data_IF_476488237876
#
_entry.id   IF_476488237876
#
_cell.length_a   1.000
_cell.length_b   1.000
_cell.length_c   1.000
_cell.angle_alpha   90.00
_cell.angle_beta   90.00
_cell.angle_gamma   90.00
#
_symmetry.space_group_name_H-M   'P 1'
#
loop_
_entity.id
_entity.type
_entity.pdbx_description
1 polymer ?
#
# COMPACT_ATOMS: atom_id res chain seq x y z
N UNK A 1 15.74 -14.00 0.89
CA UNK A 1 16.39 -13.68 1.62
C UNK A 1 17.58 -14.20 1.16
N UNK A 2 18.57 -13.23 1.52
CA UNK A 2 20.13 -13.89 1.43
C UNK A 2 20.66 -14.18 2.48
N UNK A 3 21.10 -15.77 2.67
CA UNK A 3 22.12 -16.28 3.60
C UNK A 3 23.40 -15.73 3.45
N UNK A 4 24.34 -15.34 4.23
CA UNK A 4 25.87 -15.42 3.90
C UNK A 4 26.11 -16.25 4.64
N UNK A 5 27.27 -16.77 3.89
CA UNK A 5 28.28 -17.40 5.04
C UNK A 5 30.18 -17.18 4.44
N UNK A 6 30.73 -16.87 5.33
CA UNK A 6 32.60 -16.67 5.43
C UNK A 6 32.95 -17.94 4.50
N UNK A 7 33.59 -17.47 3.45
CA UNK A 7 35.23 -17.91 2.40
C UNK A 7 35.32 -18.74 3.38
N UNK A 8 36.21 -18.67 4.23
CA UNK A 8 36.85 -19.11 4.99
C UNK A 8 36.53 -20.32 5.94
N UNK A 9 35.06 -20.18 5.88
CA UNK A 9 34.04 -21.83 6.25
C UNK A 9 34.06 -22.66 5.49
N UNK A 10 33.98 -22.02 3.71
CA UNK A 10 34.39 -23.03 2.88
C UNK A 10 35.85 -23.85 2.52
N UNK A 11 36.42 -23.09 2.92
CA UNK A 11 37.62 -23.32 2.78
C UNK A 11 38.26 -24.66 3.55
N UNK A 12 37.74 -24.06 5.09
CA UNK A 12 37.40 -25.84 5.90
C UNK A 12 36.32 -26.47 6.30
N UNK A 13 35.60 -26.21 5.58
CA UNK A 13 34.41 -27.27 6.06
C UNK A 13 33.61 -27.40 4.76
N UNK A 14 34.51 -27.25 3.36
CA UNK A 14 33.73 -28.07 2.47
C UNK A 14 32.35 -26.64 2.12
N UNK A 15 32.35 -27.79 0.58
CA UNK A 15 30.87 -27.35 -0.28
C UNK A 15 29.97 -28.01 0.61
N UNK A 16 30.05 -28.57 1.12
CA UNK A 16 28.75 -29.74 2.24
C UNK A 16 28.16 -28.04 3.12
N UNK A 17 28.83 -27.56 3.69
CA UNK A 17 28.76 -26.69 4.64
C UNK A 17 27.64 -25.46 3.58
N UNK A 18 27.90 -25.04 2.89
CA UNK A 18 27.25 -24.53 1.65
C UNK A 18 25.90 -25.17 1.72
N UNK A 19 25.99 -26.13 1.12
CA UNK A 19 24.57 -26.82 1.65
C UNK A 19 23.70 -27.23 2.35
N UNK A 20 24.03 -27.16 3.33
CA UNK A 20 23.41 -27.62 5.04
C UNK A 20 23.14 -25.69 5.32
N UNK A 21 23.97 -24.61 5.13
CA UNK A 21 23.44 -23.52 5.08
C UNK A 21 22.50 -22.77 4.24
N UNK A 22 22.19 -23.01 2.85
CA UNK A 22 21.67 -22.93 2.00
C UNK A 22 19.67 -23.57 2.57
N UNK A 23 20.35 -24.77 3.03
CA UNK A 23 18.92 -25.68 3.50
C UNK A 23 18.38 -24.92 4.60
N UNK A 24 18.63 -24.72 5.48
CA UNK A 24 18.47 -23.84 6.87
C UNK A 24 17.53 -22.81 6.24
N UNK A 25 17.80 -21.99 5.20
CA UNK A 25 17.76 -20.80 4.78
C UNK A 25 16.27 -20.98 4.01
N UNK A 26 16.83 -22.10 3.55
CA UNK A 26 14.96 -22.75 2.04
C UNK A 26 13.80 -23.20 4.05
N UNK A 27 14.30 -23.66 4.84
CA UNK A 27 13.52 -24.26 5.78
C UNK A 27 12.49 -23.07 6.36
N UNK A 28 13.61 -21.84 6.38
CA UNK A 28 13.04 -20.40 7.35
C UNK A 28 12.00 -19.40 6.05
N UNK A 29 12.59 -19.48 4.84
CA UNK A 29 11.78 -19.29 3.61
C UNK A 29 10.12 -19.99 3.86
N UNK A 30 10.04 -21.53 3.61
CA UNK A 30 9.49 -22.18 3.49
C UNK A 30 8.04 -21.81 4.96
N UNK A 31 8.40 -21.83 6.28
CA UNK A 31 7.95 -21.68 7.29
C UNK A 31 7.51 -20.27 7.17
N UNK A 32 7.99 -19.28 6.59
CA UNK A 32 7.45 -17.55 6.21
C UNK A 32 6.06 -18.17 5.14
N UNK A 33 6.39 -18.63 4.31
CA UNK A 33 5.19 -18.72 3.58
C UNK A 33 4.27 -19.37 3.41
N UNK A 34 4.37 -20.66 4.52
CA UNK A 34 3.05 -21.31 4.64
C UNK A 34 2.44 -21.20 5.98
N UNK A 35 2.95 -20.11 6.41
CA UNK A 35 2.50 -19.79 8.22
C UNK A 35 1.40 -18.64 8.19
N UNK A 36 0.68 -18.34 7.04
CA UNK A 36 -0.60 -17.50 6.46
C UNK A 36 -0.51 -16.30 7.23
N UNK A 37 0.70 -15.53 7.67
CA UNK A 37 0.43 -14.44 8.59
C UNK A 37 0.99 -13.63 7.39
N UNK A 38 2.40 -13.86 7.06
CA UNK A 38 2.83 -12.58 5.27
C UNK A 38 2.22 -12.35 4.55
N UNK A 39 1.70 -11.10 3.96
CA UNK A 39 0.88 -10.52 3.11
C UNK A 39 1.37 -11.18 1.40
N UNK A 40 2.82 -10.99 1.73
CA UNK A 40 3.33 -11.40 0.51
C UNK A 40 4.46 -12.79 0.54
N UNK A 41 4.87 -13.18 -0.40
CA UNK A 41 5.84 -14.18 -1.13
C UNK A 41 7.10 -14.01 -0.83
N UNK A 42 7.97 -14.88 -0.24
CA UNK A 42 8.83 -14.72 0.45
C UNK A 42 10.03 -15.64 -0.54
N UNK A 43 10.96 -14.86 -1.45
CA UNK A 43 11.53 -15.38 -2.56
C UNK A 43 13.21 -15.89 -2.01
N UNK A 44 13.27 -17.17 -1.69
CA UNK A 44 15.33 -17.22 -1.12
C UNK A 44 16.05 -17.12 -2.33
N UNK A 45 16.84 -16.62 -2.39
CA UNK A 45 18.23 -16.50 -2.87
C UNK A 45 19.40 -17.66 -2.62
N UNK A 46 20.15 -17.73 -3.46
CA UNK A 46 21.24 -18.46 -2.85
C UNK A 46 22.40 -17.77 -1.61
N UNK A 47 22.84 -18.81 -0.82
CA UNK A 47 23.79 -18.24 -0.02
C UNK A 47 24.57 -17.51 -0.80
N UNK A 48 25.06 -16.07 -0.23
CA UNK A 48 25.99 -14.93 -0.60
C UNK A 48 27.43 -15.17 0.26
N UNK A 49 28.60 -15.39 -0.51
CA UNK A 49 30.11 -15.85 0.00
C UNK A 49 30.89 -15.21 -0.40
N UNK A 50 30.48 -13.68 -1.21
CA UNK A 50 31.23 -12.41 -1.28
C UNK A 50 31.02 -11.58 -2.39
N UNK A 51 31.60 -10.42 -2.32
CA UNK A 51 31.33 -8.89 -2.18
C UNK A 51 30.50 -9.19 -3.70
N UNK A 52 30.87 -9.51 -4.47
CA UNK A 52 30.74 -9.81 -6.47
C UNK A 52 29.23 -10.13 -5.79
N UNK A 53 29.18 -11.85 -5.56
CA UNK A 53 27.65 -12.72 -5.35
C UNK A 53 26.59 -11.55 -4.75
N UNK A 54 27.08 -10.97 -3.87
CA UNK A 54 25.95 -9.51 -2.81
C UNK A 54 25.90 -8.24 -3.96
N UNK A 55 26.58 -8.05 -4.33
CA UNK A 55 26.38 -6.78 -5.18
C UNK A 55 25.40 -7.32 -6.42
N UNK A 56 25.71 -8.44 -7.29
CA UNK A 56 25.10 -9.05 -8.05
C UNK A 56 23.52 -9.15 -7.82
N UNK A 57 23.27 -9.71 -6.21
CA UNK A 57 21.99 -10.04 -5.57
C UNK A 57 21.02 -8.47 -5.87
N UNK A 58 21.78 -7.59 -4.78
CA UNK A 58 21.17 -6.24 -4.95
C UNK A 58 21.07 -5.73 -6.09
N UNK A 59 21.68 -5.42 -7.11
CA UNK A 59 21.67 -5.36 -8.53
C UNK A 59 20.49 -6.03 -9.01
N UNK A 60 20.15 -7.58 -9.39
CA UNK A 60 19.12 -7.94 -9.53
C UNK A 60 17.34 -7.79 -8.83
N UNK A 61 18.17 -7.53 -7.50
CA UNK A 61 16.51 -6.95 -6.92
C UNK A 61 16.35 -5.89 -6.73
N UNK A 62 17.34 -4.69 -7.32
CA UNK A 62 17.06 -3.51 -7.65
C UNK A 62 15.87 -3.63 -9.10
N UNK A 63 16.51 -4.44 -10.35
CA UNK A 63 15.73 -4.50 -11.48
C UNK A 63 14.42 -5.33 -11.38
N UNK A 64 14.36 -6.00 -10.81
CA UNK A 64 13.14 -6.87 -10.45
C UNK A 64 12.01 -5.75 -9.99
N UNK A 65 11.02 -6.03 -10.68
CA UNK A 65 9.89 -5.17 -10.63
C UNK A 65 9.20 -5.55 -9.55
N UNK A 66 9.13 -7.13 -9.67
CA UNK A 66 8.20 -8.03 -8.02
C UNK A 66 8.86 -8.03 -6.99
N UNK A 67 9.76 -7.36 -6.76
CA UNK A 67 10.77 -7.23 -5.55
C UNK A 67 10.42 -5.44 -4.91
N UNK A 68 9.58 -6.26 -3.51
CA UNK A 68 8.96 -4.64 -2.67
C UNK A 68 10.63 -4.86 -1.79
N UNK A 69 11.11 -5.53 -1.63
CA UNK A 69 12.28 -5.19 -0.47
C UNK A 69 13.18 -6.85 -0.46
N UNK A 70 14.55 -6.64 0.60
CA UNK A 70 15.33 -7.61 0.91
C UNK A 70 14.98 -7.96 1.84
N UNK A 71 15.00 -9.31 2.77
CA UNK A 71 15.54 -9.25 4.24
C UNK A 71 17.03 -10.07 3.85
N UNK A 72 17.94 -9.98 5.04
CA UNK A 72 19.00 -10.58 5.09
C UNK A 72 18.56 -11.34 6.53
N UNK A 73 19.51 -12.11 6.43
CA UNK A 73 20.22 -12.76 7.80
C UNK A 73 21.47 -13.25 7.68
N UNK A 74 22.32 -13.20 8.85
CA UNK A 74 23.96 -13.43 9.07
C UNK A 74 23.62 -14.85 9.75
N UNK A 75 23.76 -15.70 8.80
CA UNK A 75 23.80 -17.10 9.51
C UNK A 75 25.05 -17.50 10.19
N UNK A 76 26.18 -17.35 9.51
CA UNK A 76 27.53 -17.28 9.93
C UNK A 76 28.20 -16.10 10.33
N UNK A 77 29.54 -16.61 11.12
CA UNK A 77 30.38 -15.16 10.90
C UNK A 77 30.31 -14.77 9.56
N UNK A 78 30.08 -13.51 9.64
CA UNK A 78 29.76 -12.43 8.54
C UNK A 78 30.72 -11.35 8.43
N UNK A 79 32.11 -11.67 7.20
CA UNK A 79 32.65 -10.94 6.93
C UNK A 79 32.16 -9.23 6.32
N UNK A 80 31.49 -8.75 7.53
CA UNK A 80 30.84 -7.57 6.50
C UNK A 80 30.82 -6.79 5.77
N UNK A 81 32.19 -6.64 5.86
CA UNK A 81 33.04 -5.39 4.82
C UNK A 81 32.34 -6.06 3.32
N UNK A 82 32.04 -7.61 2.92
CA UNK A 82 31.81 -8.27 1.63
C UNK A 82 30.46 -7.17 1.38
N UNK A 83 29.72 -7.08 1.84
CA UNK A 83 28.60 -6.35 2.11
C UNK A 83 28.18 -4.96 1.16
N UNK A 84 29.77 -4.05 1.92
CA UNK A 84 29.55 -2.57 1.52
C UNK A 84 28.75 -2.32 0.40
N UNK A 85 29.92 -3.05 -0.83
CA UNK A 85 29.29 -2.68 -2.55
C UNK A 85 28.08 -2.93 -2.70
N UNK A 86 27.25 -4.12 -2.11
CA UNK A 86 26.02 -4.15 -2.68
C UNK A 86 25.15 -3.13 -2.04
N UNK A 87 25.41 -3.23 -0.83
CA UNK A 87 24.47 -2.30 -0.35
C UNK A 87 25.22 -0.44 -0.39
N UNK A 88 25.55 -0.42 -1.01
CA UNK A 88 25.74 1.15 -1.59
C UNK A 88 25.14 1.08 -3.03
N UNK A 89 24.61 -0.12 -3.97
CA UNK A 89 23.79 0.09 -4.66
C UNK A 89 21.99 -0.76 -4.73
N UNK A 90 22.08 -0.82 -3.50
CA UNK A 90 20.36 -1.59 -3.40
C UNK A 90 19.83 0.08 -3.17
N UNK A 91 18.61 0.05 -3.29
CA UNK A 91 17.63 1.11 -3.72
C UNK A 91 16.47 0.97 -2.96
N UNK A 92 16.28 -0.50 -2.71
CA UNK A 92 14.77 -0.33 -1.86
C UNK A 92 15.05 -0.96 -0.67
N UNK A 93 13.88 -1.40 -0.02
CA UNK A 93 13.70 -1.38 1.51
C UNK A 93 14.42 -2.46 2.25
N UNK A 94 15.23 -2.45 3.13
CA UNK A 94 16.14 -3.48 3.49
C UNK A 94 15.45 -4.34 4.85
N UNK A 95 14.98 -5.03 5.59
CA UNK A 95 15.08 -5.57 6.65
C UNK A 95 16.19 -6.61 7.20
N UNK A 96 16.17 -6.26 8.19
CA UNK A 96 18.21 -7.49 8.91
C UNK A 96 16.99 -8.02 9.91
N UNK A 97 16.51 -9.43 9.72
CA UNK A 97 16.29 -10.20 10.53
C UNK A 97 17.52 -10.59 11.00
N UNK A 98 17.40 -10.83 13.01
CA UNK A 98 18.58 -11.22 13.59
C UNK A 98 17.60 -12.23 14.23
N UNK A 99 17.95 -13.71 13.68
CA UNK A 99 17.72 -14.88 14.07
C UNK A 99 18.44 -15.94 13.85
N UNK A 100 18.37 -17.49 14.51
CA UNK A 100 19.10 -18.58 14.06
C UNK A 100 18.30 -19.63 14.20
N UNK A 101 18.59 -20.18 13.23
CA UNK A 101 17.67 -21.68 12.77
C UNK A 101 17.55 -22.49 13.82
N UNK A 102 18.29 -22.71 15.01
CA UNK A 102 18.12 -23.44 16.15
C UNK A 102 17.31 -22.47 17.38
N UNK A 103 16.68 -22.96 18.03
CA UNK A 103 15.70 -22.40 19.30
C UNK A 103 16.73 -22.21 20.68
N UNK A 104 16.80 -23.37 21.18
CA UNK A 104 17.69 -23.42 22.17
C UNK A 104 19.08 -23.93 21.59
N UNK A 105 20.35 -23.67 22.80
CA UNK A 105 21.74 -23.38 22.79
C UNK A 105 21.72 -25.57 23.37
N UNK A 106 21.95 -26.04 22.74
CA UNK A 106 22.19 -27.42 23.12
C UNK A 106 23.36 -27.52 23.65
N UNK A 107 23.68 -27.30 25.38
CA UNK A 107 24.70 -26.83 26.56
C UNK A 107 25.36 -28.31 26.38
N UNK A 108 24.34 -29.37 26.71
CA UNK A 108 25.35 -30.39 26.86
C UNK A 108 25.96 -31.08 25.54
N UNK A 109 25.48 -30.92 24.56
CA UNK A 109 26.71 -31.70 23.42
C UNK A 109 27.03 -30.37 22.19
N UNK A 110 26.65 -29.09 22.60
CA UNK A 110 27.55 -28.12 21.96
C UNK A 110 29.25 -28.10 21.59
N UNK A 111 29.94 -27.97 20.99
CA UNK A 111 31.10 -28.21 20.16
C UNK A 111 31.75 -26.73 18.97
N UNK A 112 32.83 -26.66 18.81
CA UNK A 112 33.01 -25.52 17.94
C UNK A 112 32.65 -25.85 16.78
N UNK A 113 32.19 -26.94 16.23
CA UNK A 113 31.60 -26.98 14.91
C UNK A 113 30.09 -26.46 15.16
N UNK A 114 29.21 -27.01 15.41
CA UNK A 114 27.77 -26.06 16.15
C UNK A 114 28.17 -24.69 16.10
N UNK A 115 29.12 -24.50 17.43
CA UNK A 115 28.91 -22.70 17.42
C UNK A 115 29.88 -21.77 16.10
N UNK A 116 30.63 -22.55 15.53
CA UNK A 116 30.98 -22.22 14.05
C UNK A 116 30.11 -21.78 12.90
N UNK A 117 28.96 -22.74 12.87
CA UNK A 117 27.91 -22.84 12.00
C UNK A 117 26.46 -22.14 12.38
N UNK A 118 26.75 -21.47 13.83
CA UNK A 118 25.80 -20.86 14.32
C UNK A 118 26.12 -19.77 14.91
N UNK A 119 26.44 -18.80 14.15
CA UNK A 119 27.29 -17.46 14.69
C UNK A 119 26.43 -16.22 14.02
N UNK A 120 24.85 -16.37 14.09
CA UNK A 120 24.18 -15.43 13.52
C UNK A 120 24.42 -14.16 14.90
N UNK A 121 24.37 -14.33 15.71
CA UNK A 121 24.34 -13.04 16.93
C UNK A 121 25.87 -11.98 16.29
N UNK A 122 27.10 -12.53 15.96
CA UNK A 122 28.50 -12.62 15.84
C UNK A 122 28.31 -11.90 14.33
N UNK A 123 27.35 -12.32 13.53
CA UNK A 123 27.63 -11.58 12.18
C UNK A 123 26.46 -10.42 12.08
N UNK A 124 25.25 -10.89 12.41
CA UNK A 124 23.88 -9.52 12.64
C UNK A 124 24.67 -8.15 13.69
N UNK A 125 25.89 -8.27 14.41
CA UNK A 125 26.81 -7.30 15.06
C UNK A 125 27.40 -6.58 14.18
N UNK A 126 28.43 -7.48 13.31
CA UNK A 126 29.34 -7.18 11.93
C UNK A 126 28.27 -6.42 10.67
N UNK A 127 27.18 -6.82 10.29
CA UNK A 127 26.61 -6.16 9.23
C UNK A 127 25.42 -5.20 9.61
N UNK A 128 25.16 -5.05 11.04
CA UNK A 128 24.24 -3.96 11.86
C UNK A 128 25.51 -2.75 11.92
N UNK A 129 26.43 -2.86 11.84
CA UNK A 129 27.40 -1.73 12.10
C UNK A 129 28.07 -1.18 11.40
N UNK A 130 28.11 -2.14 10.11
CA UNK A 130 28.40 -1.62 8.50
C UNK A 130 27.27 -1.01 8.23
N UNK A 131 26.08 -0.98 7.77
CA UNK A 131 24.57 -0.80 7.50
C UNK A 131 24.42 0.58 8.46
N UNK A 132 24.81 1.01 9.81
CA UNK A 132 24.42 2.30 10.35
C UNK A 132 25.52 3.01 10.07
N UNK A 133 27.23 2.76 9.64
CA UNK A 133 27.73 3.47 9.16
C UNK A 133 27.54 4.10 7.83
N UNK A 134 26.98 3.39 7.00
CA UNK A 134 27.07 3.75 5.89
C UNK A 134 25.98 5.24 5.76
N UNK A 135 24.81 5.31 6.88
CA UNK A 135 23.63 5.60 7.05
C UNK A 135 22.66 4.81 6.33
N UNK A 136 22.33 3.71 5.98
CA UNK A 136 21.21 3.67 5.46
C UNK A 136 20.25 2.77 6.06
N UNK A 137 18.67 3.17 6.12
CA UNK A 137 17.87 2.68 6.72
C UNK A 137 17.45 1.28 6.84
N UNK A 138 17.24 0.55 7.33
CA UNK A 138 16.57 -0.49 7.63
C UNK A 138 15.57 -0.88 8.64
N UNK A 139 14.87 -1.64 8.66
CA UNK A 139 13.87 -2.30 9.95
C UNK A 139 14.72 -3.78 10.58
N UNK A 140 14.73 -3.54 11.56
CA UNK A 140 15.55 -4.54 12.46
C UNK A 140 14.43 -5.57 13.29
N UNK A 141 14.24 -7.08 13.31
CA UNK A 141 13.47 -7.90 13.69
C UNK A 141 14.62 -8.66 14.26
N UNK A 142 14.25 -8.74 15.36
CA UNK A 142 15.11 -10.15 16.56
C UNK A 142 14.05 -10.58 17.28
N UNK A 143 14.53 -12.19 16.68
CA UNK A 143 13.69 -13.21 17.38
C UNK A 143 13.81 -14.49 16.71
N UNK A 144 13.07 -15.67 17.26
CA UNK A 144 13.15 -17.23 16.16
C UNK A 144 12.41 -16.77 15.48
N UNK A 145 12.54 -17.36 14.16
CA UNK A 145 12.06 -17.58 13.14
C UNK A 145 10.63 -17.94 12.81
N UNK A 146 10.46 -18.97 13.82
CA UNK A 146 8.80 -19.42 14.01
C UNK A 146 7.82 -18.79 14.21
N UNK A 147 8.18 -17.78 15.50
CA UNK A 147 7.79 -17.00 16.77
C UNK A 147 6.76 -16.34 15.84
N UNK A 148 5.43 -16.08 16.16
CA UNK A 148 4.21 -15.38 15.38
C UNK A 148 4.11 -14.03 15.98
N UNK A 149 5.13 -13.35 16.83
CA UNK A 149 6.06 -12.22 16.88
C UNK A 149 6.97 -11.52 15.40
N UNK A 150 7.86 -12.56 15.13
CA UNK A 150 8.53 -12.02 14.24
C UNK A 150 7.83 -12.10 13.03
N UNK A 151 7.14 -12.75 12.69
CA UNK A 151 5.82 -13.07 11.19
C UNK A 151 5.60 -11.83 11.41
N UNK A 152 4.67 -11.51 12.38
CA UNK A 152 4.28 -9.68 12.56
C UNK A 152 4.69 -8.96 12.07
N UNK A 153 6.00 -9.00 12.78
CA UNK A 153 6.82 -7.81 12.51
C UNK A 153 7.14 -8.02 11.08
N UNK A 154 7.57 -8.89 10.54
CA UNK A 154 8.03 -9.00 9.00
C UNK A 154 7.11 -8.89 8.22
N UNK A 155 5.46 -9.04 8.37
CA UNK A 155 4.40 -8.80 7.58
C UNK A 155 4.30 -7.26 7.88
N UNK A 156 3.92 -6.32 8.70
CA UNK A 156 4.04 -5.20 8.93
C UNK A 156 5.10 -3.85 8.25
N UNK A 157 6.52 -4.86 8.26
CA UNK A 157 7.04 -4.19 7.52
C UNK A 157 7.14 -4.45 5.64
N UNK A 158 7.02 -5.78 4.99
CA UNK A 158 6.69 -6.28 4.09
C UNK A 158 5.20 -5.24 3.25
N UNK A 159 4.32 -4.70 4.34
CA UNK A 159 3.11 -3.43 3.80
C UNK A 159 3.87 -2.48 4.04
N UNK A 160 4.92 -1.82 4.57
CA UNK A 160 5.34 -0.41 4.15
C UNK A 160 6.30 -0.54 3.23
N UNK A 161 7.25 -1.88 3.03
CA UNK A 161 7.53 -2.18 1.68
C UNK A 161 7.20 -1.69 0.18
N UNK A 162 5.85 -2.05 0.30
CA UNK A 162 5.05 -2.23 -0.97
C UNK A 162 4.36 -0.92 -1.03
N UNK A 163 3.99 -0.16 0.05
CA UNK A 163 3.77 1.08 0.13
C UNK A 163 4.95 2.48 -0.32
N UNK A 164 6.37 1.83 -0.56
CA UNK A 164 7.42 2.41 -1.03
C UNK A 164 7.91 2.34 -2.46
N UNK A 165 7.13 1.06 -2.57
CA UNK A 165 7.64 1.13 -4.30
C UNK A 165 6.13 1.73 -4.79
N UNK A 166 4.78 1.35 -4.26
CA UNK A 166 3.92 1.96 -5.14
C UNK A 166 3.81 3.52 -5.01
N UNK A 167 4.48 4.15 -3.96
CA UNK A 167 5.17 5.53 -3.73
C UNK A 167 5.92 6.01 -5.39
N UNK A 168 6.62 5.47 -5.65
CA UNK A 168 7.64 5.52 -6.40
C UNK A 168 6.98 5.73 -8.32
N UNK A 169 5.89 4.92 -8.27
CA UNK A 169 5.23 4.68 -9.57
C UNK A 169 3.78 4.99 -9.47
N UNK A 170 3.27 6.21 -8.61
CA UNK A 170 2.09 6.27 -8.45
C UNK A 170 1.70 7.74 -9.56
N UNK A 171 0.63 7.81 -10.02
CA UNK A 171 0.32 8.94 -10.95
C UNK A 171 -0.82 8.98 -10.20
N UNK A 172 -0.93 10.45 -10.26
CA UNK A 172 -2.26 11.33 -10.05
C UNK A 172 -2.93 11.74 -11.01
N UNK A 173 -4.11 12.29 -10.96
CA UNK A 173 -5.09 12.81 -11.87
C UNK A 173 -5.46 14.48 -11.23
N UNK A 174 -4.89 15.45 -11.26
CA UNK A 174 -6.23 16.72 -10.74
C UNK A 174 -7.30 16.78 -11.56
N UNK A 175 -7.89 16.57 -11.54
CA UNK A 175 -9.60 17.05 -12.52
C UNK A 175 -9.92 18.75 -12.15
N UNK A 176 -9.75 19.97 -13.12
CA UNK A 176 -10.00 21.24 -12.59
C UNK A 176 -8.91 21.60 -12.00
N UNK A 177 -9.03 22.75 -10.98
CA UNK A 177 -7.92 23.45 -10.20
C UNK A 177 -8.27 23.22 -8.66
N UNK A 178 -7.24 23.58 -8.03
CA UNK A 178 -7.29 23.59 -6.04
C UNK A 178 -8.31 24.49 -6.33
N UNK A 179 -8.91 24.30 -5.05
CA UNK A 179 -10.04 25.42 -4.50
C UNK A 179 -9.04 26.70 -4.15
N UNK A 180 -10.04 27.70 -4.28
CA UNK A 180 -9.28 29.11 -3.95
C UNK A 180 -9.00 29.06 -3.03
N UNK A 181 -8.54 30.04 -2.15
CA UNK A 181 -8.21 30.38 -0.97
C UNK A 181 -8.14 29.46 0.52
N UNK A 182 -7.58 27.94 -0.41
CA UNK A 182 -7.74 26.85 0.62
C UNK A 182 -5.86 26.57 0.47
N UNK A 183 -5.49 26.63 1.51
CA UNK A 183 -4.06 26.78 1.48
C UNK A 183 -3.85 25.11 1.45
N UNK A 184 -4.66 24.05 2.45
CA UNK A 184 -3.83 22.99 2.43
C UNK A 184 -3.94 22.24 1.04
N UNK A 185 -5.20 22.49 -0.01
CA UNK A 185 -4.70 21.27 -1.21
C UNK A 185 -3.84 22.38 -2.17
N UNK A 186 -2.92 23.08 -2.06
CA UNK A 186 -1.76 23.47 -2.64
C UNK A 186 -0.30 22.75 -2.37
N UNK A 187 0.00 22.20 -3.40
CA UNK A 187 1.73 22.02 -2.83
C UNK A 187 2.93 21.70 -4.58
N UNK A 188 3.78 21.39 -3.79
CA UNK A 188 4.71 21.85 -5.70
C UNK A 188 4.82 19.82 -5.65
N UNK A 189 4.38 19.92 -6.70
CA UNK A 189 4.30 18.78 -7.40
C UNK A 189 5.61 18.10 -7.75
N UNK A 190 6.47 19.07 -8.60
CA UNK A 190 7.57 18.76 -8.75
C UNK A 190 9.00 18.68 -7.57
N UNK A 191 8.74 19.06 -6.05
CA UNK A 191 8.98 18.72 -4.76
C UNK A 191 8.76 16.92 -4.65
N UNK A 192 7.37 16.78 -5.14
CA UNK A 192 6.28 15.80 -4.57
C UNK A 192 7.37 14.50 -5.36
N UNK A 193 7.46 14.71 -6.80
CA UNK A 193 8.13 13.96 -7.53
C UNK A 193 9.37 13.49 -7.18
N UNK A 194 10.56 14.17 -6.86
CA UNK A 194 11.38 14.60 -6.37
C UNK A 194 11.63 13.66 -5.31
N UNK A 195 11.01 13.46 -4.01
CA UNK A 195 11.26 12.96 -2.95
C UNK A 195 10.23 11.86 -3.02
N UNK A 196 9.24 11.46 -3.57
CA UNK A 196 7.97 10.29 -3.41
C UNK A 196 8.03 9.57 -4.61
N UNK A 197 8.73 10.49 -5.99
CA UNK A 197 8.69 9.49 -6.83
C UNK A 197 6.87 10.12 -7.52
N UNK A 198 6.15 10.20 -6.92
CA UNK A 198 4.39 11.09 -7.19
C UNK A 198 4.51 11.89 -8.94
N UNK A 199 3.74 11.20 -9.64
CA UNK A 199 3.68 11.90 -10.94
C UNK A 199 2.24 12.72 -11.07
N UNK A 200 2.17 14.05 -10.79
CA UNK A 200 0.83 14.55 -11.08
C UNK A 200 0.81 15.34 -11.75
N UNK A 201 -0.65 15.12 -12.74
CA UNK A 201 -1.03 15.77 -14.04
C UNK A 201 -2.39 16.77 -13.45
N UNK A 202 -2.50 17.45 -14.77
CA UNK A 202 -4.22 18.09 -14.60
C UNK A 202 -4.38 18.04 -15.27
N UNK A 203 -5.71 18.20 -15.71
CA UNK A 203 -6.73 17.99 -16.82
C UNK A 203 -8.01 18.98 -16.59
N UNK A 204 -8.62 19.25 -17.86
CA UNK A 204 -9.74 20.34 -17.81
C UNK A 204 -10.94 19.08 -17.61
N UNK A 205 -12.12 19.24 -16.97
CA UNK A 205 -13.11 18.81 -16.58
C UNK A 205 -14.03 17.78 -17.93
N UNK A 206 -13.72 18.95 -18.57
CA UNK A 206 -14.31 18.39 -19.79
C UNK A 206 -13.85 16.93 -20.99
N UNK A 207 -12.51 17.20 -21.19
CA UNK A 207 -12.00 15.78 -21.06
C UNK A 207 -12.45 14.66 -20.64
N UNK A 208 -12.93 14.60 -19.30
CA UNK A 208 -13.52 13.74 -18.31
C UNK A 208 -14.83 13.43 -18.78
N UNK A 209 -15.31 14.69 -19.48
CA UNK A 209 -16.77 14.81 -19.79
C UNK A 209 -17.21 13.88 -21.35
N UNK A 210 -15.67 13.96 -22.03
CA UNK A 210 -16.00 12.99 -23.59
C UNK A 210 -16.13 11.72 -23.06
N UNK A 211 -14.97 11.02 -22.15
CA UNK A 211 -15.39 9.81 -21.75
C UNK A 211 -16.87 9.48 -20.86
N UNK A 212 -17.35 10.15 -20.21
CA UNK A 212 -18.67 9.86 -19.89
C UNK A 212 -19.72 9.81 -20.62
N UNK A 213 -19.49 10.44 -21.58
CA UNK A 213 -20.67 11.05 -23.00
C UNK A 213 -20.95 9.80 -23.87
N UNK A 214 -19.27 8.87 -23.95
CA UNK A 214 -19.07 7.82 -24.56
C UNK A 214 -19.76 6.68 -24.16
N UNK A 215 -20.09 6.56 -23.47
CA UNK A 215 -20.65 5.54 -22.26
C UNK A 215 -21.99 5.19 -22.91
N UNK A 216 -21.63 3.65 -23.02
CA UNK A 216 -23.37 2.86 -23.83
C UNK A 216 -24.19 3.34 -23.03
N UNK A 217 -25.45 2.89 -23.46
CA UNK A 217 -26.40 2.97 -22.34
C UNK A 217 -26.56 1.59 -21.92
N UNK A 218 -26.28 0.52 -22.88
CA UNK A 218 -26.04 -0.75 -21.90
C UNK A 218 -25.12 -1.31 -20.63
N UNK A 219 -24.10 -0.20 -21.15
CA UNK A 219 -22.57 -0.55 -20.12
C UNK A 219 -24.15 0.51 -18.50
N UNK A 220 -24.28 1.65 -18.62
CA UNK A 220 -25.22 1.87 -17.57
C UNK A 220 -26.21 1.23 -17.17
N UNK A 221 -27.00 0.74 -17.36
CA UNK A 221 -28.21 0.15 -17.41
C UNK A 221 -27.48 -1.25 -16.78
N UNK A 222 -26.68 -1.92 -16.93
CA UNK A 222 -25.73 -3.09 -16.58
C UNK A 222 -25.06 -2.74 -14.79
N UNK A 223 -24.58 -1.77 -14.95
CA UNK A 223 -23.79 -1.17 -13.88
C UNK A 223 -24.87 -0.65 -12.64
N UNK A 224 -26.11 0.07 -13.09
CA UNK A 224 -27.28 1.07 -12.49
C UNK A 224 -27.96 -0.59 -11.75
N UNK A 225 -28.05 -1.83 -12.47
CA UNK A 225 -28.75 -2.94 -11.62
C UNK A 225 -27.52 -3.61 -10.86
N UNK A 226 -26.35 -3.62 -10.79
CA UNK A 226 -25.16 -4.02 -9.84
C UNK A 226 -25.86 -3.48 -8.76
N UNK A 227 -25.95 -1.51 -8.75
CA UNK A 227 -26.12 -0.78 -7.62
C UNK A 227 -27.27 -1.27 -7.13
N UNK A 228 -28.33 -1.56 -7.31
CA UNK A 228 -29.45 -1.70 -7.13
C UNK A 228 -29.50 -3.93 -6.88
N UNK A 229 -28.90 -4.02 -6.69
CA UNK A 229 -28.73 -5.66 -6.02
C UNK A 229 -27.81 -5.57 -4.60
N UNK A 230 -26.66 -4.64 -5.18
CA UNK A 230 -25.34 -4.65 -4.07
C UNK A 230 -26.23 -3.24 -2.55
N UNK A 231 -26.74 -2.64 -3.55
CA UNK A 231 -27.30 -1.56 -2.41
C UNK A 231 -28.29 -1.09 -1.47
N UNK A 232 -28.75 -0.70 -0.33
CA UNK A 232 -30.08 -0.38 0.35
C UNK A 232 -30.21 0.88 -0.66
N UNK A 233 -32.24 1.13 -1.42
CA UNK A 233 -32.41 2.37 -2.34
C UNK A 233 -33.11 3.09 -1.00
N UNK A 234 -33.10 4.56 -0.97
CA UNK A 234 -33.20 4.96 0.03
C UNK A 234 -33.91 6.35 -1.03
N UNK A 235 -35.33 5.83 -1.00
CA UNK A 235 -36.24 6.35 -1.90
C UNK A 235 -36.53 8.05 -1.30
N UNK A 236 -36.85 7.81 -0.10
CA UNK A 236 -37.66 9.35 0.91
C UNK A 236 -38.40 9.93 0.37
N UNK A 237 -39.66 9.26 -0.48
CA UNK A 237 -40.84 9.44 -1.16
C UNK A 237 -40.23 10.48 -2.20
N UNK A 238 -39.27 9.54 -2.66
CA UNK A 238 -38.99 10.04 -4.36
C UNK A 238 -40.12 9.00 -5.26
N UNK A 239 -40.24 9.44 -6.83
CA UNK A 239 -40.68 8.90 -7.85
C UNK A 239 -39.61 7.58 -7.81
N UNK A 240 -39.80 6.70 -7.99
CA UNK A 240 -38.52 5.21 -8.33
C UNK A 240 -38.07 5.74 -9.66
N UNK A 241 -38.54 6.44 -11.00
CA UNK A 241 -38.26 6.44 -12.21
C UNK A 241 -37.14 7.30 -12.09
N UNK A 242 -37.44 8.57 -11.08
CA UNK A 242 -36.96 10.27 -11.28
C UNK A 242 -35.36 9.41 -10.33
N UNK A 243 -35.47 8.97 -9.23
CA UNK A 243 -34.46 8.26 -8.58
C UNK A 243 -33.38 7.87 -9.36
N UNK A 244 -33.88 6.69 -10.14
CA UNK A 244 -33.31 5.41 -11.37
C UNK A 244 -32.54 6.40 -11.85
N UNK A 245 -32.98 7.24 -12.56
CA UNK A 245 -32.30 8.73 -13.98
C UNK A 245 -31.11 9.26 -12.83
N UNK A 246 -31.18 9.34 -11.56
CA UNK A 246 -30.18 10.06 -11.03
C UNK A 246 -29.16 8.65 -11.05
N UNK A 247 -29.63 8.12 -10.59
CA UNK A 247 -28.26 6.71 -10.67
C UNK A 247 -28.06 6.06 -11.79
N UNK A 248 -28.72 6.36 -12.47
CA UNK A 248 -28.13 6.25 -14.02
C UNK A 248 -26.90 7.18 -14.50
N UNK A 249 -26.72 8.37 -14.23
CA UNK A 249 -25.96 9.43 -14.05
C UNK A 249 -24.29 9.41 -13.43
N UNK A 250 -24.85 9.23 -12.14
CA UNK A 250 -23.90 8.39 -10.98
C UNK A 250 -23.20 7.14 -12.15
N UNK A 251 -23.44 5.98 -12.41
CA UNK A 251 -23.39 4.92 -13.23
C UNK A 251 -22.57 5.36 -14.40
N UNK A 252 -22.94 6.21 -15.40
CA UNK A 252 -22.00 6.87 -16.29
C UNK A 252 -20.76 7.52 -16.07
N UNK A 253 -21.03 8.34 -15.02
CA UNK A 253 -19.61 8.87 -14.36
C UNK A 253 -18.60 8.05 -14.14
N UNK A 254 -19.04 7.21 -13.51
CA UNK A 254 -18.15 6.48 -12.64
C UNK A 254 -17.59 5.00 -13.69
N UNK A 255 -18.31 4.47 -15.25
CA UNK A 255 -17.70 3.97 -15.92
C UNK A 255 -17.02 4.91 -16.92
N UNK A 256 -17.26 6.33 -17.10
CA UNK A 256 -15.81 7.02 -17.83
C UNK A 256 -15.04 7.32 -17.09
N UNK A 257 -15.06 7.91 -15.72
CA UNK A 257 -14.47 8.54 -15.47
C UNK A 257 -12.91 6.79 -14.98
N UNK A 258 -13.65 5.99 -14.48
CA UNK A 258 -12.48 4.37 -14.25
C UNK A 258 -11.79 4.50 -15.99
N UNK A 259 -12.60 4.35 -16.87
CA UNK A 259 -12.08 4.14 -18.10
C UNK A 259 -11.09 5.13 -18.59
N UNK A 260 -11.29 6.75 -18.35
CA UNK A 260 -10.55 7.96 -18.33
C UNK A 260 -8.98 7.16 -17.68
N UNK A 261 -9.13 6.76 -16.28
CA UNK A 261 -8.00 6.82 -15.31
C UNK A 261 -7.12 5.40 -15.39
N UNK A 262 -7.70 4.35 -16.35
CA UNK A 262 -7.33 3.24 -16.67
C UNK A 262 -6.74 3.63 -18.17
N UNK A 263 -6.93 4.49 -19.09
CA UNK A 263 -6.54 4.77 -20.43
C UNK A 263 -5.09 5.86 -19.91
N UNK A 264 -4.85 6.15 -19.04
CA UNK A 264 -3.68 7.01 -19.00
C UNK A 264 -2.79 6.72 -17.63
N UNK A 265 -3.52 5.59 -17.07
CA UNK A 265 -2.70 4.74 -16.17
C UNK A 265 -2.58 5.65 -15.05
N UNK A 266 -3.46 6.02 -14.34
CA UNK A 266 -3.60 6.53 -12.96
C UNK A 266 -4.31 5.72 -12.10
N UNK A 267 -3.75 5.87 -10.66
CA UNK A 267 -4.44 4.97 -9.65
C UNK A 267 -4.85 6.15 -8.26
N UNK A 268 -4.95 7.31 -8.56
CA UNK A 268 -5.79 8.37 -7.84
C UNK A 268 -6.13 9.38 -8.28
N UNK A 269 -7.17 9.63 -8.03
CA UNK A 269 -7.95 11.24 -8.75
C UNK A 269 -8.32 12.10 -7.63
N UNK A 270 -8.51 13.32 -8.24
CA UNK A 270 -8.89 14.68 -7.25
C UNK A 270 -9.85 15.29 -8.38
N UNK A 271 -10.77 15.63 -7.60
CA UNK A 271 -11.77 17.05 -8.32
C UNK A 271 -12.15 17.97 -7.41
N UNK A 272 -12.97 18.83 -7.88
CA UNK A 272 -13.09 20.20 -7.29
C UNK A 272 -14.93 20.55 -7.69
N UNK A 273 -15.30 20.07 -6.71
CA UNK A 273 -17.03 20.75 -6.57
C UNK A 273 -17.07 21.82 -7.71
N UNK A 274 -16.54 22.98 -7.38
CA UNK A 274 -16.75 24.32 -8.06
C UNK A 274 -16.58 24.05 -9.17
N UNK A 275 -16.36 23.16 -9.94
CA UNK A 275 -15.93 23.07 -11.50
C UNK A 275 -16.49 21.77 -11.94
N UNK A 276 -17.17 21.60 -12.50
CA UNK A 276 -18.59 20.59 -13.06
C UNK A 276 -17.70 20.63 -14.08
N UNK A 277 -17.96 21.49 -15.01
CA UNK A 277 -17.64 21.34 -16.62
C UNK A 277 -19.26 21.09 -17.18
N UNK A 278 -18.85 19.97 -17.94
CA UNK A 278 -20.02 19.50 -18.74
C UNK A 278 -20.54 18.23 -17.52
N UNK A 279 -20.43 17.82 -16.49
CA UNK A 279 -20.65 16.99 -15.60
C UNK A 279 -21.98 17.52 -14.98
N UNK A 280 -23.44 16.41 -15.26
CA UNK A 280 -24.72 16.55 -14.92
C UNK A 280 -24.36 16.48 -13.42
N UNK A 281 -23.70 15.75 -12.85
CA UNK A 281 -23.16 15.75 -11.07
C UNK A 281 -22.51 16.16 -10.58
N UNK A 282 -22.01 16.24 -9.68
CA UNK A 282 -20.62 15.88 -8.03
C UNK A 282 -20.44 14.14 -8.80
N UNK A 283 -19.38 13.56 -8.85
CA UNK A 283 -19.06 12.24 -8.98
C UNK A 283 -19.03 11.52 -7.62
N UNK A 284 -19.94 12.04 -6.63
CA UNK A 284 -19.97 10.92 -5.34
C UNK A 284 -19.98 9.90 -5.15
N UNK A 285 -20.91 9.30 -5.81
CA UNK A 285 -21.01 7.87 -5.78
C UNK A 285 -20.06 6.88 -6.48
N UNK A 286 -20.06 7.51 -8.10
CA UNK A 286 -18.52 6.94 -8.48
C UNK A 286 -16.90 6.69 -7.69
N UNK A 287 -17.39 8.04 -7.39
CA UNK A 287 -15.90 8.19 -6.31
C UNK A 287 -15.69 7.21 -5.08
N UNK A 288 -16.94 6.90 -4.37
CA UNK A 288 -16.91 5.89 -3.51
C UNK A 288 -16.83 4.65 -4.14
N UNK A 289 -17.24 4.61 -4.95
CA UNK A 289 -16.91 2.96 -5.57
C UNK A 289 -15.00 2.81 -6.30
N UNK A 290 -14.89 3.78 -6.86
CA UNK A 290 -13.42 4.10 -7.47
C UNK A 290 -12.84 3.43 -5.82
N UNK A 291 -13.03 4.23 -4.88
CA UNK A 291 -12.04 4.15 -3.67
C UNK A 291 -12.39 2.55 -3.41
N UNK A 292 -13.10 2.03 -3.75
CA UNK A 292 -13.20 0.82 -3.01
C UNK A 292 -12.72 -0.24 -4.05
N UNK A 293 -12.62 -0.30 -5.66
CA UNK A 293 -11.71 -0.44 -6.30
C UNK A 293 -10.22 -0.62 -6.27
N UNK A 294 -10.06 0.23 -4.94
CA UNK A 294 -8.26 0.69 -5.14
C UNK A 294 -7.67 1.72 -5.34
N UNK A 295 -8.42 2.80 -6.16
CA UNK A 295 -8.14 4.04 -6.39
C UNK A 295 -7.85 5.14 -5.19
N UNK A 296 -6.71 5.95 -5.04
CA UNK A 296 -6.89 7.11 -4.40
C UNK A 296 -8.00 8.09 -4.47
N UNK A 297 -8.31 8.75 -3.56
CA UNK A 297 -9.06 9.94 -3.51
C UNK A 297 -8.24 11.06 -2.59
N UNK A 298 -8.49 12.24 -3.08
CA UNK A 298 -8.77 13.23 -1.96
C UNK A 298 -9.98 14.72 -3.22
N UNK A 299 -10.11 15.34 -2.50
CA UNK A 299 -11.10 16.55 -2.69
C UNK A 299 -10.52 17.96 -3.18
N UNK A 300 -10.92 18.56 -3.78
CA UNK A 300 -11.17 20.18 -3.87
C UNK A 300 -9.44 20.47 -4.39
N UNK A 301 -8.55 19.02 -5.25
CA UNK A 301 -8.04 19.72 -5.86
C UNK A 301 -6.79 18.90 -5.07
N UNK A 302 -6.93 18.55 -3.59
CA UNK A 302 -5.95 18.04 -2.91
C UNK A 302 -5.30 17.03 -3.10
N UNK A 303 -4.55 16.57 -4.39
CA UNK A 303 -3.71 15.50 -5.04
C UNK A 303 -2.79 14.59 -3.92
N UNK A 304 -2.19 15.19 -2.91
CA UNK A 304 -1.52 15.04 -1.81
C UNK A 304 -1.79 13.62 -0.69
N UNK A 305 -3.51 14.10 -0.47
CA UNK A 305 -4.27 13.27 0.21
C UNK A 305 -4.48 12.17 -0.73
N UNK A 306 -5.15 12.84 -1.98
CA UNK A 306 -5.14 11.01 -2.58
C UNK A 306 -4.22 10.46 -3.17
N UNK A 307 -3.10 11.13 -3.35
CA UNK A 307 -2.24 10.10 -3.42
C UNK A 307 -1.57 8.66 -2.21
N UNK A 308 -2.05 9.42 -0.79
CA UNK A 308 -1.59 8.93 0.44
C UNK A 308 -2.51 7.84 0.55
N UNK A 309 -4.32 8.53 0.48
CA UNK A 309 -4.96 7.53 0.13
C UNK A 309 -4.97 6.25 -0.30
N UNK A 310 -4.51 6.30 -1.83
CA UNK A 310 -3.97 5.46 -2.30
C UNK A 310 -2.81 4.10 -2.08
N UNK A 311 -1.66 5.00 -1.54
CA UNK A 311 -0.90 4.11 -0.31
C UNK A 311 -1.30 3.64 0.81
N UNK A 312 -2.03 4.23 1.61
CA UNK A 312 -2.86 3.28 2.78
C UNK A 312 -3.52 2.39 1.96
N UNK A 313 -4.30 2.52 0.89
CA UNK A 313 -4.90 1.03 0.57
C UNK A 313 -4.44 0.08 -0.04
N UNK A 314 -3.02 0.37 -0.70
CA UNK A 314 -2.19 -0.60 -1.03
C UNK A 314 -1.40 -1.56 0.28
N UNK A 315 -0.91 -0.86 1.06
CA UNK A 315 -0.58 -0.72 2.32
C UNK A 315 -1.65 -1.92 3.32
N UNK A 316 -2.89 -1.90 3.12
CA UNK A 316 -3.55 -2.62 3.98
C UNK A 316 -4.60 -3.89 2.66
N UNK A 317 -4.55 -3.40 1.63
CA UNK A 317 -4.28 -4.51 0.80
C UNK A 317 -4.31 -6.14 1.29
N UNK A 318 -5.43 -7.03 1.27
CA UNK A 318 -5.67 -8.17 1.71
C UNK A 318 -5.06 -8.37 3.47
N UNK A 319 -5.25 -7.32 4.28
CA UNK A 319 -5.27 -7.51 5.77
C UNK A 319 -6.74 -7.83 6.28
N UNK A 320 -6.72 -8.80 6.44
CA UNK A 320 -8.20 -9.42 7.29
C UNK A 320 -8.95 -8.67 8.33
N UNK A 321 -7.96 -8.03 8.99
CA UNK A 321 -8.66 -6.88 10.09
C UNK A 321 -9.16 -5.34 9.56
N UNK A 322 -8.37 -4.74 8.82
CA UNK A 322 -8.73 -3.97 8.02
C UNK A 322 -9.97 -3.65 7.34
N UNK A 323 -10.59 -2.51 7.99
CA UNK A 323 -11.80 -1.94 6.95
C UNK A 323 -11.85 -1.18 6.08
N UNK A 324 -10.48 -1.17 5.38
CA UNK A 324 -10.00 -0.14 4.13
C UNK A 324 -9.80 1.19 4.93
N UNK A 325 -9.47 2.04 3.84
CA UNK A 325 -9.03 3.42 4.09
C UNK A 325 -9.86 4.40 3.03
N UNK A 326 -10.36 5.15 3.62
CA UNK A 326 -11.29 6.76 2.68
C UNK A 326 -10.29 7.99 2.79
N UNK A 327 -10.72 8.61 2.28
CA UNK A 327 -10.72 9.82 2.70
C UNK A 327 -11.98 10.53 3.47
N UNK A 328 -11.15 11.32 4.40
CA UNK A 328 -12.44 11.98 5.07
C UNK A 328 -11.64 13.46 5.36
N UNK A 329 -12.95 14.17 6.13
CA UNK A 329 -12.29 15.21 7.06
C UNK A 329 -13.11 15.59 8.35
N UNK A 330 -12.03 16.55 8.99
CA UNK A 330 -12.35 16.72 10.60
C UNK A 330 -13.78 17.76 10.29
N UNK A 331 -14.42 17.54 10.83
CA UNK A 331 -16.03 18.49 10.59
C UNK A 331 -15.95 18.67 11.96
N UNK A 332 -16.42 18.25 12.85
CA UNK A 332 -16.72 18.86 13.97
C UNK A 332 -16.04 18.24 15.29
N UNK A 333 -16.24 19.00 16.60
CA UNK A 333 -15.37 18.20 18.12
C UNK A 333 -16.73 17.53 18.59
N UNK A 334 -16.74 16.73 19.59
CA UNK A 334 -17.13 16.50 20.24
C UNK A 334 -16.43 16.62 21.52
N UNK A 335 -17.36 17.62 22.64
CA UNK A 335 -16.55 18.42 23.85
C UNK A 335 -16.80 17.58 25.21
N UNK A 336 -18.17 16.52 25.12
CA UNK A 336 -18.51 15.68 26.48
C UNK A 336 -17.18 15.47 26.83
N UNK A 337 -16.98 15.53 28.38
CA UNK A 337 -15.94 14.83 29.26
C UNK A 337 -16.19 13.59 29.01
N UNK A 338 -15.04 12.42 28.93
CA UNK A 338 -14.68 11.24 28.63
C UNK A 338 -15.21 10.48 27.03
N UNK A 339 -15.70 11.34 26.55
CA UNK A 339 -15.80 11.26 24.71
C UNK A 339 -15.96 12.13 24.15
N UNK A 340 -14.41 12.74 24.06
CA UNK A 340 -13.97 13.48 23.45
C UNK A 340 -13.43 13.26 21.98
N UNK A 341 -13.69 13.53 20.74
CA UNK A 341 -13.26 12.96 19.41
C UNK A 341 -13.80 14.41 18.56
N UNK A 342 -13.41 13.64 17.21
CA UNK A 342 -13.56 14.73 16.50
C UNK A 342 -14.32 13.76 15.17
N UNK A 343 -15.66 14.10 14.65
CA UNK A 343 -16.17 14.17 13.88
C UNK A 343 -15.57 13.81 12.03
N UNK A 344 -14.76 12.67 11.95
CA UNK A 344 -14.41 12.23 10.84
C UNK A 344 -15.76 12.12 9.56
N UNK A 345 -15.75 12.92 8.49
CA UNK A 345 -16.74 13.04 7.18
C UNK A 345 -16.46 13.67 6.29
N UNK A 346 -16.90 13.11 4.88
CA UNK A 346 -17.02 13.66 3.83
C UNK A 346 -19.10 13.73 3.13
N UNK A 347 -19.14 14.97 2.83
CA UNK A 347 -20.28 14.86 1.74
C UNK A 347 -20.99 14.11 0.84
N UNK A 348 -19.85 13.55 0.37
CA UNK A 348 -20.02 12.85 -0.86
C UNK A 348 -19.18 11.68 -1.08
N UNK A 349 -17.63 11.81 -0.73
CA UNK A 349 -16.68 10.75 -1.37
C UNK A 349 -16.28 9.70 0.33
N UNK A 350 -16.63 9.48 0.69
CA UNK A 350 -16.42 8.11 1.84
C UNK A 350 -16.56 6.67 1.45
N UNK A 351 -15.32 5.92 1.41
CA UNK A 351 -15.14 4.37 0.76
C UNK A 351 -16.30 3.92 1.59
N UNK A 352 -17.23 3.26 0.70
CA UNK A 352 -18.10 2.03 1.73
C UNK A 352 -17.30 0.90 1.97
N UNK A 353 -16.21 0.95 1.78
CA UNK A 353 -15.24 -0.61 2.40
C UNK A 353 -14.92 -0.22 4.14
N UNK A 354 -15.37 1.07 4.69
CA UNK A 354 -15.23 1.36 6.14
C UNK A 354 -16.51 1.34 6.56
N UNK A 355 -17.11 0.92 6.53
CA UNK A 355 -18.94 1.03 6.79
C UNK A 355 -19.00 -0.63 7.62
N UNK A 356 -19.04 -0.62 8.84
CA UNK A 356 -20.27 -1.33 9.64
C UNK A 356 -21.16 -2.54 9.29
N UNK A 357 -21.80 -2.06 8.62
CA UNK A 357 -22.94 -2.68 7.78
C UNK A 357 -23.46 -2.35 6.50
N UNK A 358 -24.75 -2.46 5.87
CA UNK A 358 -24.93 -2.31 4.64
C UNK A 358 -24.84 -0.81 4.43
N UNK A 359 -24.77 -0.38 3.21
CA UNK A 359 -24.59 1.04 2.72
C UNK A 359 -26.04 1.13 1.95
N UNK A 360 -25.93 2.35 1.81
CA UNK A 360 -27.51 3.08 1.18
C UNK A 360 -27.05 3.79 0.20
N UNK A 361 -28.23 3.73 -1.33
CA UNK A 361 -27.77 4.73 -2.26
C UNK A 361 -29.43 5.82 -1.83
N UNK A 362 -28.55 7.26 -1.84
CA UNK A 362 -29.90 8.27 -1.52
C UNK A 362 -29.22 8.97 -2.30
N UNK A 363 -30.30 9.98 -2.88
CA UNK A 363 -30.39 11.29 -3.62
C UNK A 363 -30.56 12.29 -2.78
N UNK A 364 -29.90 13.43 -2.73
CA UNK A 364 -30.16 14.77 -2.32
C UNK A 364 -30.30 15.74 -2.91
N UNK A 365 -30.50 16.92 -2.93
CA UNK A 365 -30.48 18.06 -3.53
C UNK A 365 -29.57 19.23 -3.75
N UNK A 366 -29.35 19.52 -4.65
CA UNK A 366 -28.22 20.53 -4.04
C UNK A 366 -28.17 22.11 -3.13
N UNK A 367 -29.43 21.67 -3.02
CA UNK A 367 -29.37 23.01 -1.79
C UNK A 367 -29.30 22.42 -0.87
N UNK A 368 -28.80 21.37 -0.64
CA UNK A 368 -28.48 21.13 1.03
C UNK A 368 -26.79 20.75 1.06
N UNK A 369 -26.22 22.07 0.30
CA UNK A 369 -24.59 22.04 0.75
C UNK A 369 -24.18 22.54 -1.35
N UNK A 370 -24.90 22.78 -1.73
CA UNK A 370 -24.62 23.28 -2.71
C UNK A 370 -24.50 21.84 -3.53
N UNK A 371 -25.05 20.96 -3.37
CA UNK A 371 -24.59 19.11 -4.06
C UNK A 371 -26.05 18.72 -4.34
N UNK A 372 -26.07 18.12 -5.36
CA UNK A 372 -27.00 16.97 -5.69
C UNK A 372 -26.09 15.77 -5.64
N UNK A 373 -26.02 14.95 -4.63
CA UNK A 373 -24.66 13.49 -4.34
C UNK A 373 -26.46 12.12 -4.41
N UNK A 374 -25.46 11.08 -4.95
CA UNK A 374 -25.56 10.14 -4.49
C UNK A 374 -24.92 9.54 -3.59
N UNK A 375 -25.17 8.87 -2.39
CA UNK A 375 -23.77 8.55 -1.46
C UNK A 375 -24.49 7.39 -0.62
N UNK A 376 -23.86 6.53 -0.05
CA UNK A 376 -23.52 5.43 0.68
C UNK A 376 -23.65 6.50 2.10
N UNK A 377 -24.67 6.63 2.92
CA UNK A 377 -24.59 7.71 4.21
C UNK A 377 -23.42 7.42 5.03
N UNK A 378 -22.40 8.24 5.87
CA UNK A 378 -21.94 7.19 6.69
C UNK A 378 -22.49 7.52 8.31
N UNK A 379 -23.61 8.51 7.98
CA UNK A 379 -24.60 8.84 9.14
C UNK A 379 -25.18 7.74 9.79
N UNK A 380 -26.15 6.26 8.61
CA UNK A 380 -26.79 5.03 9.21
C UNK A 380 -26.06 3.91 10.10
N UNK A 381 -24.77 4.54 9.87
CA UNK A 381 -24.48 3.13 10.47
C UNK A 381 -22.74 3.46 11.83
N UNK A 382 -23.21 4.76 12.38
CA UNK A 382 -22.81 5.38 13.95
C UNK A 382 -23.81 5.37 14.68
#
# INVERSE_FOLDING_TARGET
VGSEMCIRDRDLYGDECLSHVAKHAQIIVQNFNESGILPFEVVWKPTLIDSTSIRRTFEEANADEECAGVITWMHTFSPAKSWIAGLQAFKKPLLHLHTQFNEEIPYDTIDMDFMNENQSAHGDREFGHIVTRMGIPREVVVGYYESKEVKEKIASWMRSAIGMVESKNIRVVRIADNMRNVAVTEGDKVEAQIKFGWEIDAYPVNEVVDYVNAVSKGDIDALTQLYYEKYNLLLEGRDPIEFKKHVEVQAGIEIGLEKFLKDHDYQAVVTHFGDLGGLKQLPGLAIQRLMEKGYGFGAEGDWKTAAMVRLMKVMTAGKKDAKGTSFMEDYTYNFVPGKEGILEAHMLEVCPTIADGPVSIKVNPLSMGCLLYTSPSPRDGA
#
